data_IF_702817720947
#
_entry.id   IF_702817720947
#
_cell.length_a   1.000
_cell.length_b   1.000
_cell.length_c   1.000
_cell.angle_alpha   90.00
_cell.angle_beta   90.00
_cell.angle_gamma   90.00
#
_symmetry.space_group_name_H-M   'P 1'
#
loop_
_entity.id
_entity.type
_entity.pdbx_description
1 polymer ?
#
# COMPACT_ATOMS: atom_id res chain seq x y z
N UNK A 1 -49.52 14.00 47.82
CA UNK A 1 -49.20 13.59 46.61
C UNK A 1 -47.52 12.99 47.15
N UNK A 2 -48.12 11.43 47.16
CA UNK A 2 -46.81 11.06 47.68
C UNK A 2 -44.98 11.03 46.89
N UNK A 3 -44.10 11.34 47.72
CA UNK A 3 -42.63 11.77 47.03
C UNK A 3 -42.24 10.70 45.44
N UNK A 4 -43.01 9.82 46.31
CA UNK A 4 -42.58 8.58 45.11
C UNK A 4 -43.33 8.43 43.65
N UNK A 5 -44.58 9.32 43.44
CA UNK A 5 -45.28 9.26 42.38
C UNK A 5 -44.68 10.15 41.75
N UNK A 6 -43.95 11.42 42.29
CA UNK A 6 -43.38 12.27 41.71
C UNK A 6 -42.41 11.79 40.69
N UNK A 7 -41.43 10.54 41.75
CA UNK A 7 -40.45 10.57 41.15
C UNK A 7 -40.67 9.11 40.16
N UNK A 8 -41.72 8.22 40.21
CA UNK A 8 -42.53 7.86 39.01
C UNK A 8 -42.61 8.67 37.40
N UNK A 9 -43.66 9.47 37.46
CA UNK A 9 -43.93 10.39 36.35
C UNK A 9 -42.60 10.72 35.48
N UNK A 10 -41.69 11.44 36.94
CA UNK A 10 -40.13 12.11 36.24
C UNK A 10 -39.69 11.18 35.53
N UNK A 11 -39.54 9.99 35.94
CA UNK A 11 -38.54 9.07 35.54
C UNK A 11 -39.26 8.42 34.33
N UNK A 12 -40.81 7.95 34.16
CA UNK A 12 -41.72 7.85 32.67
C UNK A 12 -41.44 8.89 31.85
N UNK A 13 -41.18 10.27 31.94
CA UNK A 13 -40.96 11.28 30.78
C UNK A 13 -39.65 11.32 30.33
N UNK A 14 -38.44 10.96 31.12
CA UNK A 14 -36.79 10.94 31.08
C UNK A 14 -37.26 9.48 30.14
N UNK A 15 -37.45 8.58 30.52
CA UNK A 15 -37.71 7.30 29.58
C UNK A 15 -38.01 7.38 28.37
N UNK A 16 -39.48 8.14 28.06
CA UNK A 16 -40.48 7.93 26.89
C UNK A 16 -39.34 9.50 25.91
N UNK A 17 -38.97 10.31 26.88
CA UNK A 17 -37.79 10.92 26.03
C UNK A 17 -36.74 10.58 25.08
N UNK A 18 -36.34 9.62 26.09
CA UNK A 18 -35.05 8.86 25.54
C UNK A 18 -34.99 7.74 24.01
N UNK A 19 -36.45 7.11 24.13
CA UNK A 19 -36.70 6.40 23.36
C UNK A 19 -37.53 6.90 22.30
N UNK A 20 -38.03 7.95 22.22
CA UNK A 20 -38.60 8.68 21.16
C UNK A 20 -37.72 8.98 20.04
N UNK A 21 -37.84 8.85 18.72
CA UNK A 21 -37.21 9.46 17.65
C UNK A 21 -36.93 10.54 17.41
N UNK A 22 -35.74 11.06 16.61
CA UNK A 22 -35.41 12.30 16.97
C UNK A 22 -36.10 13.01 16.05
N UNK A 23 -36.95 13.20 15.06
CA UNK A 23 -37.91 13.70 14.40
C UNK A 23 -38.87 14.40 15.49
N UNK A 24 -39.75 13.24 16.09
CA UNK A 24 -40.42 13.46 17.10
C UNK A 24 -40.03 14.60 18.10
N UNK A 25 -38.62 14.46 19.02
CA UNK A 25 -37.84 14.87 19.63
C UNK A 25 -37.78 16.69 19.29
N UNK A 26 -37.71 17.17 18.15
CA UNK A 26 -37.34 17.56 17.06
C UNK A 26 -38.99 18.57 16.95
N UNK A 27 -39.89 17.87 16.84
CA UNK A 27 -41.61 18.15 16.84
C UNK A 27 -41.93 18.42 18.28
N UNK A 28 -41.52 18.07 19.47
CA UNK A 28 -42.45 18.40 20.61
C UNK A 28 -41.32 19.33 21.29
N UNK A 29 -39.90 20.05 21.38
CA UNK A 29 -39.43 20.97 21.89
C UNK A 29 -38.52 21.91 20.62
N UNK A 30 -38.61 21.56 19.49
CA UNK A 30 -38.07 22.73 18.79
C UNK A 30 -36.56 22.66 18.59
N UNK A 31 -35.84 21.90 19.38
CA UNK A 31 -34.32 21.59 19.56
C UNK A 31 -33.78 21.09 18.36
N UNK A 32 -33.00 21.64 17.44
CA UNK A 32 -32.59 21.58 15.93
C UNK A 32 -31.68 20.19 16.43
N UNK A 33 -32.02 19.05 15.57
CA UNK A 33 -30.97 17.85 15.33
C UNK A 33 -29.63 17.75 15.39
N UNK A 34 -29.02 18.75 16.08
CA UNK A 34 -27.44 18.59 15.53
C UNK A 34 -26.90 17.58 15.60
N UNK A 35 -27.03 16.14 15.77
CA UNK A 35 -26.55 15.23 15.75
C UNK A 35 -26.55 14.69 14.41
N UNK A 36 -28.15 14.46 13.69
CA UNK A 36 -28.29 14.49 12.84
C UNK A 36 -27.70 14.63 11.66
N UNK A 37 -27.28 16.30 11.83
CA UNK A 37 -26.94 17.37 11.04
C UNK A 37 -25.06 16.51 10.45
N UNK A 38 -24.76 16.79 12.09
CA UNK A 38 -23.20 16.07 11.68
C UNK A 38 -23.11 14.45 11.09
N UNK A 39 -23.96 13.58 11.57
CA UNK A 39 -23.57 12.57 10.63
C UNK A 39 -24.10 12.16 9.38
N UNK A 40 -25.31 13.37 8.65
CA UNK A 40 -24.95 13.03 7.36
C UNK A 40 -23.44 13.81 6.64
N UNK A 41 -22.94 15.45 7.23
CA UNK A 41 -21.90 15.92 7.06
C UNK A 41 -20.68 15.43 7.31
N UNK A 42 -20.72 14.22 8.37
CA UNK A 42 -19.95 12.97 8.11
C UNK A 42 -19.80 12.53 6.98
N UNK A 43 -20.76 11.49 6.23
CA UNK A 43 -21.38 10.63 5.72
C UNK A 43 -20.85 11.14 4.21
N UNK A 44 -21.24 12.56 4.17
CA UNK A 44 -20.28 13.71 2.52
C UNK A 44 -19.25 13.26 2.81
N UNK A 45 -18.49 13.91 3.77
CA UNK A 45 -17.25 14.12 3.67
C UNK A 45 -16.05 12.62 4.04
N UNK A 46 -16.40 12.09 4.36
CA UNK A 46 -15.76 10.62 4.90
C UNK A 46 -15.61 10.34 3.02
N UNK A 47 -16.92 10.25 2.33
CA UNK A 47 -17.38 9.41 0.96
C UNK A 47 -16.78 10.20 0.27
N UNK A 48 -16.63 11.65 0.31
CA UNK A 48 -15.65 12.24 -0.70
C UNK A 48 -14.18 12.15 -0.97
N UNK A 49 -13.71 12.27 0.69
CA UNK A 49 -12.51 11.67 0.92
C UNK A 49 -12.21 10.50 0.15
N UNK A 50 -12.52 9.23 0.64
CA UNK A 50 -12.34 8.30 0.09
C UNK A 50 -12.65 8.11 -1.60
N UNK A 51 -13.34 8.92 -2.11
CA UNK A 51 -13.31 8.87 -4.04
C UNK A 51 -12.02 9.58 -4.17
N UNK A 52 -11.57 10.64 -3.73
CA UNK A 52 -10.28 11.42 -3.90
C UNK A 52 -9.23 10.81 -3.99
N UNK A 53 -9.03 10.27 -2.55
CA UNK A 53 -8.19 9.22 -2.51
C UNK A 53 -7.76 8.15 -3.23
N UNK A 54 -9.34 7.46 -3.45
CA UNK A 54 -9.31 6.18 -4.53
C UNK A 54 -9.30 6.14 -6.00
N UNK A 55 -9.02 7.81 -6.46
CA UNK A 55 -8.63 8.38 -7.38
C UNK A 55 -7.17 8.64 -8.10
N UNK A 56 -6.28 9.33 -6.95
CA UNK A 56 -5.31 9.16 -6.79
C UNK A 56 -4.49 8.00 -6.64
N UNK A 57 -4.44 7.38 -5.97
CA UNK A 57 -3.89 6.02 -5.74
C UNK A 57 -3.98 5.06 -7.17
N UNK A 58 -5.31 5.02 -7.82
CA UNK A 58 -5.70 4.51 -8.85
C UNK A 58 -4.52 4.69 -9.91
N UNK A 59 -4.09 5.81 -10.16
CA UNK A 59 -3.18 6.64 -10.91
C UNK A 59 -2.01 6.17 -11.05
N UNK A 60 -1.51 5.97 -9.31
CA UNK A 60 -0.43 5.33 -9.18
C UNK A 60 -0.19 4.14 -9.73
N UNK A 61 -1.42 3.50 -9.18
CA UNK A 61 -1.16 1.82 -9.61
C UNK A 61 -1.05 1.60 -10.75
N UNK A 62 -2.05 2.83 -12.08
CA UNK A 62 -1.67 2.21 -13.30
C UNK A 62 -0.50 2.89 -13.97
N UNK A 63 0.11 3.62 -13.52
CA UNK A 63 1.31 4.26 -13.81
C UNK A 63 2.44 2.57 -13.11
N UNK A 64 2.49 2.48 -11.90
CA UNK A 64 3.41 1.02 -11.70
C UNK A 64 3.30 0.08 -12.66
N UNK A 65 2.17 -0.63 -13.13
CA UNK A 65 1.68 -1.59 -14.03
C UNK A 65 2.03 -1.46 -15.20
N UNK A 66 1.79 -0.03 -15.72
CA UNK A 66 1.85 -0.05 -17.01
C UNK A 66 3.98 0.13 -17.15
N UNK A 67 4.23 0.59 -16.12
CA UNK A 67 5.56 0.61 -16.30
C UNK A 67 6.14 -0.97 -16.16
N UNK A 68 6.09 -1.14 -15.28
CA UNK A 68 6.00 -2.76 -15.52
C UNK A 68 5.77 -3.72 -16.28
N UNK A 69 5.18 -3.40 -16.69
CA UNK A 69 4.73 -4.09 -18.80
C UNK A 69 5.49 -3.77 -19.03
N UNK A 70 5.86 -2.01 -19.37
CA UNK A 70 7.29 -2.07 -20.29
C UNK A 70 8.68 -2.42 -20.24
N UNK A 71 8.76 -2.88 -19.00
CA UNK A 71 10.34 -3.06 -18.61
C UNK A 71 10.25 -3.98 -18.69
N UNK A 72 9.49 -5.42 -18.36
CA UNK A 72 9.32 -6.41 -19.11
C UNK A 72 9.24 -6.79 -20.32
N UNK A 73 8.51 -6.27 -21.41
CA UNK A 73 8.49 -6.39 -22.77
C UNK A 73 10.62 -5.53 -23.32
N UNK A 74 10.67 -5.00 -22.57
CA UNK A 74 12.48 -4.01 -22.76
C UNK A 74 13.49 -4.81 -22.52
N UNK A 75 13.49 -5.51 -21.04
CA UNK A 75 14.28 -6.60 -20.62
C UNK A 75 13.97 -8.15 -20.93
N UNK A 76 13.21 -9.11 -20.78
CA UNK A 76 13.06 -10.10 -21.27
C UNK A 76 12.23 -10.34 -22.79
N UNK A 77 13.49 -11.30 -22.86
CA UNK A 77 13.62 -12.07 -24.53
C UNK A 77 12.15 -12.63 -24.64
N UNK A 78 11.79 -12.54 -26.01
CA UNK A 78 10.62 -13.19 -26.59
C UNK A 78 9.32 -12.66 -25.66
N UNK A 79 9.46 -12.03 -24.97
CA UNK A 79 7.85 -11.77 -24.18
C UNK A 79 6.62 -11.63 -24.85
N UNK A 80 5.62 -12.44 -24.75
CA UNK A 80 4.83 -12.08 -25.48
C UNK A 80 3.49 -11.15 -25.20
N UNK A 81 3.90 -10.48 -23.65
CA UNK A 81 2.56 -9.71 -23.35
C UNK A 81 1.63 -10.41 -22.42
N UNK A 82 1.83 -11.87 -22.48
CA UNK A 82 0.66 -12.19 -21.62
C UNK A 82 1.75 -13.15 -20.60
N UNK A 83 1.61 -13.08 -19.14
CA UNK A 83 2.61 -13.51 -18.17
C UNK A 83 2.37 -15.60 -18.10
N UNK A 84 3.13 -16.43 -18.41
CA UNK A 84 2.81 -17.93 -18.15
C UNK A 84 2.93 -18.19 -17.14
N UNK A 85 2.66 -19.24 -16.54
CA UNK A 85 2.21 -19.58 -14.74
C UNK A 85 3.24 -18.44 -14.15
N UNK A 86 2.73 -18.16 -13.42
CA UNK A 86 3.69 -17.66 -12.02
C UNK A 86 4.18 -16.00 -12.87
N UNK A 87 3.99 -15.99 -13.49
CA UNK A 87 4.44 -14.17 -13.50
C UNK A 87 5.63 -14.65 -14.30
N UNK A 88 5.90 -15.37 -15.14
CA UNK A 88 7.55 -16.27 -15.22
C UNK A 88 7.57 -16.28 -16.65
N UNK A 89 9.12 -16.34 -17.42
CA UNK A 89 9.37 -16.56 -18.69
C UNK A 89 10.22 -18.13 -18.39
N UNK A 90 9.60 -19.10 -19.27
CA UNK A 90 10.34 -20.69 -19.19
C UNK A 90 11.20 -20.90 -19.75
N UNK A 91 12.58 -21.23 -19.82
CA UNK A 91 13.66 -21.60 -20.76
C UNK A 91 14.01 -22.69 -20.05
N UNK A 92 14.03 -23.67 -21.79
CA UNK A 92 14.49 -25.04 -21.60
C UNK A 92 15.77 -25.19 -21.96
N UNK A 93 16.54 -24.14 -22.82
CA UNK A 93 18.00 -24.68 -23.40
C UNK A 93 19.16 -23.53 -22.72
N UNK A 94 20.31 -24.30 -22.69
CA UNK A 94 21.19 -23.52 -21.87
C UNK A 94 21.55 -22.13 -22.96
N UNK A 95 21.68 -22.16 -24.11
CA UNK A 95 22.04 -21.52 -25.29
C UNK A 95 20.90 -20.02 -24.91
N UNK A 96 19.36 -20.65 -24.98
CA UNK A 96 18.39 -19.66 -24.69
C UNK A 96 18.79 -19.24 -23.51
N UNK A 97 19.46 -19.23 -22.70
CA UNK A 97 19.89 -18.85 -21.08
C UNK A 97 20.81 -17.56 -21.42
N UNK A 98 21.80 -18.06 -22.10
CA UNK A 98 22.77 -17.39 -22.58
C UNK A 98 22.05 -16.17 -23.36
N UNK A 99 21.49 -16.49 -24.35
CA UNK A 99 20.52 -15.17 -24.81
C UNK A 99 20.05 -14.44 -23.89
N UNK A 100 19.08 -14.55 -23.33
CA UNK A 100 18.81 -13.91 -22.84
C UNK A 100 19.36 -13.18 -21.73
N UNK A 101 20.32 -13.93 -20.96
CA UNK A 101 20.93 -13.00 -19.89
C UNK A 101 21.54 -12.16 -20.86
N UNK A 102 22.37 -12.58 -22.29
CA UNK A 102 23.12 -10.50 -22.67
C UNK A 102 21.86 -9.99 -23.45
N UNK A 103 20.71 -10.65 -23.84
CA UNK A 103 19.70 -9.36 -23.96
C UNK A 103 19.48 -8.89 -23.26
N UNK A 104 19.24 -8.88 -21.84
CA UNK A 104 18.97 -8.21 -20.25
C UNK A 104 20.50 -6.81 -20.64
N UNK A 105 21.51 -7.40 -21.15
CA UNK A 105 22.63 -6.54 -20.60
C UNK A 105 22.93 -5.32 -21.54
N UNK A 106 22.48 -5.80 -23.28
CA UNK A 106 22.49 -5.10 -23.89
C UNK A 106 21.22 -4.05 -24.36
N UNK A 107 20.30 -4.70 -23.55
CA UNK A 107 18.82 -3.50 -23.65
C UNK A 107 19.32 -2.27 -22.40
N UNK A 108 19.52 -2.78 -21.08
CA UNK A 108 20.37 -2.22 -20.29
C UNK A 108 20.93 -0.67 -20.69
N UNK A 109 22.58 -1.32 -21.69
CA UNK A 109 23.32 -0.40 -22.44
C UNK A 109 22.38 0.84 -23.37
N UNK A 110 21.39 0.85 -23.94
CA UNK A 110 20.75 1.07 -24.83
C UNK A 110 19.30 1.53 -24.64
N UNK A 111 19.22 1.57 -23.11
CA UNK A 111 17.58 2.05 -22.73
C UNK A 111 17.20 3.59 -22.94
N UNK A 112 18.10 4.23 -23.09
CA UNK A 112 18.23 5.89 -23.61
C UNK A 112 17.74 5.82 -24.68
N UNK A 113 17.64 4.78 -25.58
CA UNK A 113 17.65 5.06 -27.14
C UNK A 113 16.46 3.95 -27.56
N UNK A 114 16.22 2.71 -26.29
CA UNK A 114 14.87 2.39 -26.70
C UNK A 114 13.44 2.80 -26.14
N UNK A 115 13.77 2.89 -24.60
CA UNK A 115 12.69 3.55 -24.01
C UNK A 115 11.79 4.46 -24.37
N UNK A 116 10.40 4.46 -24.41
CA UNK A 116 9.93 6.00 -25.17
C UNK A 116 9.12 6.31 -23.44
N UNK A 117 9.33 6.26 -22.40
CA UNK A 117 9.10 6.44 -20.88
C UNK A 117 10.51 6.96 -20.88
N UNK A 118 9.95 8.85 -20.09
CA UNK A 118 10.76 9.21 -19.42
C UNK A 118 11.41 8.43 -18.36
N UNK A 119 12.60 7.78 -18.52
CA UNK A 119 12.69 6.86 -17.65
C UNK A 119 15.00 6.94 -17.85
N UNK A 120 15.52 7.49 -16.65
CA UNK A 120 16.91 7.27 -17.11
C UNK A 120 17.69 6.26 -15.53
N UNK A 121 18.70 6.32 -16.02
CA UNK A 121 19.46 5.34 -15.26
C UNK A 121 19.48 6.22 -13.91
N UNK A 122 19.31 5.69 -12.98
CA UNK A 122 19.75 5.82 -11.47
C UNK A 122 21.04 6.66 -11.29
N UNK A 123 21.35 7.72 -10.57
CA UNK A 123 22.55 8.42 -10.04
C UNK A 123 23.18 8.82 -8.88
N UNK A 124 24.30 8.26 -8.35
CA UNK A 124 25.19 8.32 -7.04
C UNK A 124 24.73 9.69 -6.50
N UNK A 125 25.32 10.00 -5.31
CA UNK A 125 25.35 11.15 -4.90
C UNK A 125 26.26 12.37 -5.89
N UNK A 126 28.11 10.91 -6.29
CA UNK A 126 28.51 12.05 -7.04
C UNK A 126 28.17 12.41 -8.82
N UNK A 127 27.01 11.94 -8.99
CA UNK A 127 26.36 12.12 -10.32
C UNK A 127 26.69 11.19 -11.24
N UNK A 128 27.84 9.80 -10.78
CA UNK A 128 27.59 8.92 -11.17
C UNK A 128 26.37 7.94 -11.54
N UNK A 129 26.17 7.17 -12.98
CA UNK A 129 24.83 6.71 -13.20
C UNK A 129 25.68 5.06 -12.32
N UNK A 130 24.40 4.46 -11.28
CA UNK A 130 24.73 3.32 -10.76
C UNK A 130 24.80 2.19 -11.83
N UNK A 131 25.50 1.55 -11.45
CA UNK A 131 26.05 0.24 -12.00
C UNK A 131 25.05 -0.95 -11.94
N UNK A 132 24.83 -1.71 -12.85
CA UNK A 132 24.23 -3.03 -12.96
C UNK A 132 24.86 -4.08 -12.41
N UNK A 133 24.35 -4.85 -11.25
CA UNK A 133 25.17 -6.19 -10.94
C UNK A 133 24.49 -7.15 -11.33
N UNK A 134 25.27 -8.09 -12.16
CA UNK A 134 25.17 -9.34 -11.41
C UNK A 134 25.36 -10.66 -10.77
N UNK A 135 24.92 -10.89 -10.32
CA UNK A 135 25.29 -12.10 -9.41
C UNK A 135 24.83 -13.59 -9.71
N UNK A 136 26.01 -14.48 -9.44
CA UNK A 136 25.70 -16.31 -9.64
C UNK A 136 25.89 -16.70 -8.45
N UNK A 137 24.80 -18.01 -8.13
CA UNK A 137 24.46 -18.56 -6.73
C UNK A 137 24.64 -20.06 -7.31
N UNK A 138 25.73 -20.74 -6.36
CA UNK A 138 26.54 -21.94 -7.21
C UNK A 138 26.42 -22.48 -5.50
N UNK A 139 26.00 -24.11 -5.76
CA UNK A 139 26.22 -25.05 -4.90
C UNK A 139 28.16 -25.23 -4.73
N UNK A 140 28.48 -25.20 -3.55
CA UNK A 140 30.02 -25.35 -3.57
C UNK A 140 30.65 -26.96 -3.96
N UNK A 141 31.84 -26.84 -4.53
CA UNK A 141 32.14 -28.42 -4.99
C UNK A 141 32.47 -29.19 -3.76
N UNK A 142 31.56 -30.25 -3.75
CA UNK A 142 32.64 -30.78 -2.86
C UNK A 142 33.90 -31.56 -2.91
N UNK A 143 34.59 -31.79 -1.70
CA UNK A 143 36.03 -32.34 -1.61
C UNK A 143 36.39 -33.36 -1.95
N UNK A 144 35.30 -34.57 -1.95
CA UNK A 144 35.69 -36.06 -2.37
C UNK A 144 36.58 -36.15 -3.28
N UNK A 145 37.60 -37.20 -3.11
CA UNK A 145 38.40 -37.71 -4.33
C UNK A 145 37.34 -38.66 -5.79
N UNK A 146 37.64 -38.26 -6.87
CA UNK A 146 36.66 -38.93 -7.82
C UNK A 146 36.80 -40.52 -7.92
N UNK A 147 35.90 -40.56 -6.76
CA UNK A 147 35.62 -42.28 -7.46
C UNK A 147 34.17 -42.15 -8.24
N UNK A 148 34.05 -42.83 -9.82
CA UNK A 148 33.62 -42.84 -10.44
C UNK A 148 31.99 -42.47 -10.35
N UNK A 149 31.40 -42.73 -9.50
CA UNK A 149 29.73 -42.76 -9.26
C UNK A 149 29.79 -41.87 -8.01
N UNK A 150 30.46 -40.70 -6.95
CA UNK A 150 29.45 -40.18 -6.51
C UNK A 150 29.37 -38.59 -6.61
N UNK A 151 28.23 -37.93 -6.78
CA UNK A 151 27.63 -36.92 -6.81
C UNK A 151 28.25 -35.65 -6.07
N UNK A 152 29.22 -35.48 -6.28
CA UNK A 152 29.95 -34.73 -4.42
C UNK A 152 29.61 -32.71 -5.00
N UNK A 153 28.50 -32.38 -4.18
CA UNK A 153 28.02 -31.22 -4.15
C UNK A 153 27.70 -30.83 -2.58
N UNK A 154 28.79 -29.78 -2.23
CA UNK A 154 28.33 -29.06 -1.27
C UNK A 154 26.75 -29.12 -0.96
N UNK A 155 25.78 -28.36 0.02
CA UNK A 155 24.82 -28.06 0.22
C UNK A 155 25.15 -26.19 0.49
N UNK A 156 26.16 -25.85 0.99
CA UNK A 156 26.66 -24.77 0.94
C UNK A 156 26.48 -24.03 -0.57
N UNK A 157 26.05 -22.38 -0.18
CA UNK A 157 26.04 -21.90 -1.31
C UNK A 157 27.51 -20.93 -1.51
N UNK A 158 27.92 -20.48 -2.91
CA UNK A 158 28.72 -19.64 -3.11
C UNK A 158 28.25 -18.64 -4.34
N UNK A 159 28.08 -17.11 -3.55
CA UNK A 159 27.87 -16.01 -4.69
C UNK A 159 28.82 -15.62 -5.19
N UNK A 160 29.21 -15.24 -6.56
CA UNK A 160 29.70 -14.65 -7.06
C UNK A 160 29.51 -13.31 -8.28
N UNK A 161 30.06 -12.18 -7.68
CA UNK A 161 28.81 -10.69 -8.34
C UNK A 161 29.86 -9.93 -9.10
N UNK A 162 29.38 -9.79 -10.20
CA UNK A 162 29.61 -8.78 -11.32
C UNK A 162 29.18 -7.20 -11.29
N UNK A 163 29.91 -6.39 -11.62
CA UNK A 163 29.26 -4.85 -11.22
C UNK A 163 30.22 -3.78 -12.23
N UNK A 164 29.09 -3.38 -13.03
CA UNK A 164 29.89 -2.83 -14.27
C UNK A 164 28.90 -1.43 -14.88
N UNK A 165 28.98 -0.64 -15.66
CA UNK A 165 28.22 0.94 -16.02
C UNK A 165 27.64 0.19 -17.43
N UNK A 166 27.01 0.93 -18.05
CA UNK A 166 26.23 0.64 -19.06
C UNK A 166 27.18 0.62 -20.80
N UNK A 167 27.20 -0.59 -20.41
CA UNK A 167 28.45 -1.10 -21.60
C UNK A 167 27.54 -2.19 -22.29
N UNK A 168 28.21 -2.54 -23.58
CA UNK A 168 27.65 -3.07 -24.43
C UNK A 168 28.11 -4.65 -23.94
N UNK A 169 27.39 -5.72 -24.06
CA UNK A 169 27.24 -7.14 -23.65
C UNK A 169 28.47 -7.55 -24.48
N UNK A 170 29.11 -7.44 -25.46
CA UNK A 170 29.99 -7.69 -26.43
C UNK A 170 31.59 -7.32 -25.59
N UNK A 171 31.16 -6.03 -25.21
CA UNK A 171 32.55 -5.52 -24.19
C UNK A 171 32.61 -6.43 -22.41
N UNK A 172 31.75 -6.85 -22.03
CA UNK A 172 31.67 -7.53 -20.90
C UNK A 172 32.43 -8.98 -21.02
N UNK A 173 31.35 -9.97 -22.11
CA UNK A 173 32.29 -10.67 -22.53
C UNK A 173 33.82 -10.98 -23.05
N UNK A 174 34.03 -9.52 -23.24
CA UNK A 174 35.56 -9.75 -24.10
C UNK A 174 36.25 -9.63 -22.44
N UNK A 175 36.02 -8.59 -21.72
CA UNK A 175 36.70 -8.46 -20.44
C UNK A 175 36.55 -9.34 -19.44
N UNK A 176 35.68 -10.48 -19.34
CA UNK A 176 35.06 -11.50 -18.46
C UNK A 176 34.47 -12.64 -18.92
N UNK A 177 35.26 -12.95 -20.11
CA UNK A 177 34.99 -14.39 -20.36
C UNK A 177 34.74 -15.64 -19.44
N UNK A 178 35.35 -15.66 -18.44
CA UNK A 178 35.70 -16.81 -17.31
C UNK A 178 34.03 -16.59 -16.20
N UNK A 179 33.77 -15.18 -16.10
CA UNK A 179 32.85 -14.99 -15.46
C UNK A 179 31.20 -15.74 -15.89
N UNK A 180 31.15 -15.26 -17.32
CA UNK A 180 30.08 -15.74 -18.02
C UNK A 180 30.01 -17.36 -18.35
N UNK A 181 30.79 -18.41 -17.83
CA UNK A 181 31.34 -19.84 -18.37
C UNK A 181 30.39 -20.26 -17.00
N UNK A 182 29.26 -20.15 -17.64
CA UNK A 182 27.91 -21.27 -16.29
C UNK A 182 28.34 -22.57 -16.20
N UNK A 183 28.53 -23.04 -15.13
CA UNK A 183 28.29 -24.58 -14.72
C UNK A 183 26.37 -24.70 -14.23
N UNK A 184 26.14 -24.85 -15.57
CA UNK A 184 24.72 -25.65 -15.24
C UNK A 184 24.36 -26.42 -14.29
N UNK A 185 24.96 -27.40 -13.61
CA UNK A 185 24.80 -28.92 -13.04
C UNK A 185 25.35 -27.90 -11.43
N UNK A 186 25.34 -27.52 -10.90
CA UNK A 186 25.86 -25.86 -9.98
C UNK A 186 25.07 -24.91 -9.56
N UNK A 187 24.71 -24.48 -11.34
CA UNK A 187 24.06 -23.20 -10.71
C UNK A 187 22.65 -23.24 -10.13
N UNK A 188 22.66 -22.48 -8.98
CA UNK A 188 20.93 -22.42 -8.60
C UNK A 188 20.46 -21.47 -9.28
N UNK A 189 21.07 -20.13 -9.00
CA UNK A 189 20.20 -18.87 -9.48
C UNK A 189 21.26 -18.02 -10.28
N UNK A 190 20.85 -17.31 -11.24
CA UNK A 190 21.38 -15.83 -12.10
C UNK A 190 20.57 -14.49 -11.16
N UNK A 191 21.03 -13.61 -10.33
CA UNK A 191 20.35 -11.91 -10.36
C UNK A 191 20.94 -11.32 -10.94
N UNK A 192 20.20 -10.38 -11.50
CA UNK A 192 20.83 -9.12 -12.29
C UNK A 192 19.91 -8.18 -11.31
N UNK A 193 20.47 -7.17 -10.82
CA UNK A 193 19.83 -5.71 -10.39
C UNK A 193 20.81 -4.55 -10.88
N UNK A 194 19.54 -3.76 -10.53
CA UNK A 194 20.52 -2.16 -11.49
C UNK A 194 18.73 -1.64 -11.31
N UNK A 195 19.16 -0.38 -10.81
CA UNK A 195 18.24 0.95 -10.61
C UNK A 195 18.09 1.74 -11.61
N UNK A 196 17.15 2.34 -11.76
CA UNK A 196 16.63 3.30 -12.69
C UNK A 196 15.06 4.19 -12.10
N UNK A 197 15.53 5.64 -12.80
CA UNK A 197 14.87 6.48 -12.37
C UNK A 197 13.82 7.09 -13.35
N UNK A 198 12.72 7.53 -12.77
CA UNK A 198 11.49 8.43 -13.72
C UNK A 198 10.50 9.12 -13.21
N UNK A 199 9.63 9.79 -13.76
CA UNK A 199 9.17 11.05 -13.70
C UNK A 199 7.65 10.43 -14.03
N UNK A 200 6.52 10.76 -12.79
CA UNK A 200 5.06 9.96 -13.44
C UNK A 200 4.82 11.55 -14.01
N UNK A 201 4.83 11.47 -15.26
CA UNK A 201 3.93 13.13 -15.65
C UNK A 201 2.81 13.32 -16.09
N UNK A 202 1.63 12.05 -15.49
CA UNK A 202 -0.12 11.83 -15.39
C UNK A 202 -0.01 12.77 -14.59
N UNK A 203 0.62 12.80 -13.20
CA UNK A 203 0.26 13.67 -11.97
C UNK A 203 -0.07 15.11 -12.18
N UNK A 204 0.89 15.55 -13.34
CA UNK A 204 1.13 16.99 -13.42
C UNK A 204 0.01 17.47 -14.03
N UNK A 205 -1.06 16.63 -14.98
CA UNK A 205 -2.34 17.00 -15.19
C UNK A 205 -3.41 17.25 -14.77
N UNK A 206 -3.26 16.44 -13.18
CA UNK A 206 -4.26 16.15 -12.33
C UNK A 206 -3.79 17.69 -11.18
N UNK A 207 -3.14 17.95 -11.33
CA UNK A 207 -2.78 19.82 -11.03
C UNK A 207 -2.21 19.03 -9.17
N UNK A 208 -1.88 17.99 -9.44
CA UNK A 208 -0.32 17.72 -8.06
C UNK A 208 0.88 17.33 -8.25
N UNK A 209 1.60 17.94 -7.27
CA UNK A 209 3.11 17.24 -7.46
C UNK A 209 3.46 16.02 -8.44
N UNK A 210 4.41 16.06 -9.33
CA UNK A 210 5.01 15.02 -9.74
C UNK A 210 5.91 14.39 -8.50
N UNK A 211 5.59 12.63 -8.82
CA UNK A 211 6.59 11.92 -7.87
C UNK A 211 7.13 11.88 -8.58
N UNK A 212 8.89 11.73 -8.39
CA UNK A 212 9.83 10.81 -8.36
C UNK A 212 9.83 9.73 -8.26
N UNK A 213 9.97 8.26 -9.09
CA UNK A 213 9.85 7.48 -9.08
C UNK A 213 11.51 6.79 -9.16
N UNK A 214 12.39 5.88 -8.13
CA UNK A 214 12.92 5.16 -8.43
C UNK A 214 12.81 3.69 -8.87
N UNK A 215 13.04 3.22 -9.42
CA UNK A 215 12.50 1.71 -9.64
C UNK A 215 13.84 0.69 -9.35
N UNK A 216 14.00 0.06 -8.55
CA UNK A 216 15.02 -0.95 -8.58
C UNK A 216 14.19 -2.52 -9.42
N UNK A 217 15.02 -2.37 -10.34
CA UNK A 217 14.81 -4.02 -10.74
C UNK A 217 15.36 -5.00 -11.12
N UNK A 218 15.03 -6.19 -10.49
CA UNK A 218 15.50 -7.31 -10.27
C UNK A 218 14.90 -8.47 -11.16
N UNK A 219 16.08 -9.25 -12.04
CA UNK A 219 15.53 -10.29 -13.04
C UNK A 219 16.49 -11.80 -12.38
N UNK A 220 15.34 -12.67 -12.24
CA UNK A 220 15.81 -13.57 -11.48
C UNK A 220 15.86 -14.59 -12.53
N UNK A 221 17.01 -15.36 -12.81
CA UNK A 221 16.86 -16.68 -13.44
C UNK A 221 16.85 -18.04 -12.53
N UNK A 222 15.75 -18.64 -11.97
CA UNK A 222 15.68 -19.89 -11.29
C UNK A 222 16.17 -21.28 -11.70
N UNK A 223 16.81 -21.78 -11.32
CA UNK A 223 17.28 -22.93 -11.72
C UNK A 223 17.35 -24.06 -10.14
N UNK A 224 16.63 -23.44 -9.21
CA UNK A 224 16.83 -24.10 -8.16
C UNK A 224 15.91 -25.71 -8.27
N UNK A 225 15.36 -25.95 -9.26
CA UNK A 225 14.61 -27.52 -9.18
C UNK A 225 15.73 -28.56 -9.82
N UNK A 226 16.12 -27.29 -10.72
CA UNK A 226 17.24 -28.57 -11.88
C UNK A 226 16.27 -29.67 -12.45
N UNK A 227 15.21 -29.01 -12.51
CA UNK A 227 14.49 -30.11 -13.96
C UNK A 227 14.93 -29.97 -15.34
N UNK A 228 15.96 -29.14 -15.93
CA UNK A 228 15.90 -29.24 -16.94
C UNK A 228 14.73 -27.38 -17.55
N UNK A 229 14.28 -26.67 -16.97
CA UNK A 229 13.75 -25.69 -16.61
C UNK A 229 14.25 -24.45 -16.35
N UNK A 230 14.31 -23.58 -16.85
CA UNK A 230 15.21 -22.10 -16.12
C UNK A 230 14.11 -21.53 -15.75
N UNK A 231 13.21 -20.91 -15.00
CA UNK A 231 12.15 -19.97 -14.30
C UNK A 231 12.88 -18.18 -14.49
N UNK A 232 12.37 -17.57 -15.43
CA UNK A 232 12.90 -15.90 -15.73
C UNK A 232 11.77 -15.27 -14.90
N UNK A 233 12.35 -14.50 -13.67
CA UNK A 233 11.13 -13.54 -13.13
C UNK A 233 11.70 -11.90 -13.23
N UNK A 234 10.89 -11.14 -13.38
CA UNK A 234 11.22 -9.79 -13.36
C UNK A 234 10.35 -9.14 -12.34
N UNK A 235 11.25 -8.53 -11.30
CA UNK A 235 10.48 -7.96 -10.06
C UNK A 235 10.87 -6.51 -10.04
N UNK A 236 10.69 -5.67 -9.58
CA UNK A 236 10.43 -4.27 -9.69
C UNK A 236 9.65 -3.57 -8.30
N UNK A 237 10.63 -3.16 -7.59
CA UNK A 237 10.57 -2.32 -6.09
C UNK A 237 10.37 -1.04 -7.09
N UNK A 238 9.15 -0.40 -6.23
CA UNK A 238 9.18 1.23 -6.53
C UNK A 238 9.25 1.90 -5.35
N UNK A 239 10.15 3.08 -5.69
CA UNK A 239 10.52 3.62 -4.05
C UNK A 239 10.10 5.15 -5.01
N UNK A 240 8.93 5.74 -3.82
CA UNK A 240 8.76 7.31 -4.38
C UNK A 240 9.23 8.40 -3.77
N UNK A 241 9.89 8.77 -3.92
CA UNK A 241 10.45 10.28 -3.41
C UNK A 241 10.13 11.79 -4.22
N UNK A 242 10.02 12.77 -3.31
CA UNK A 242 9.78 14.10 -3.83
C UNK A 242 10.93 14.31 -4.76
N UNK A 243 10.66 14.72 -5.91
CA UNK A 243 11.99 15.79 -6.95
C UNK A 243 12.23 16.60 -6.69
N UNK A 244 13.70 16.95 -6.12
CA UNK A 244 14.60 17.91 -6.00
C UNK A 244 14.21 19.08 -7.10
N UNK A 245 14.20 20.36 -6.63
CA UNK A 245 14.72 21.70 -8.02
C UNK A 245 14.16 21.91 -8.86
N UNK A 246 12.37 20.81 -8.43
CA UNK A 246 11.23 21.70 -9.63
C UNK A 246 10.52 22.60 -9.93
N UNK A 247 11.06 23.45 -10.61
CA UNK A 247 10.17 24.24 -11.13
C UNK A 247 8.94 24.45 -11.70
N UNK A 248 7.90 24.40 -11.22
CA UNK A 248 6.41 24.50 -11.82
C UNK A 248 5.81 25.79 -11.60
N UNK A 249 6.14 26.60 -12.79
CA UNK A 249 5.42 27.36 -13.39
C UNK A 249 3.68 27.39 -13.27
N UNK A 250 2.89 27.07 -12.17
CA UNK A 250 1.66 27.09 -12.09
C UNK A 250 1.02 27.01 -10.89
N UNK A 251 -0.71 26.56 -10.60
CA UNK A 251 -1.29 26.76 -9.81
C UNK A 251 -1.28 25.41 -8.82
N UNK A 252 -0.37 24.27 -9.01
CA UNK A 252 -0.19 23.10 -8.64
C UNK A 252 -0.40 23.16 -7.25
N UNK A 253 0.89 23.96 -6.40
CA UNK A 253 1.14 24.10 -5.13
C UNK A 253 -0.04 24.42 -4.02
N UNK A 254 -0.69 24.93 -4.54
CA UNK A 254 -2.22 25.46 -4.08
C UNK A 254 -3.10 24.26 -3.61
N UNK A 255 -3.15 23.08 -4.44
CA UNK A 255 -4.31 22.03 -4.74
C UNK A 255 -4.19 21.30 -3.27
N UNK A 256 -2.80 20.45 -3.11
CA UNK A 256 -2.04 20.18 -2.07
C UNK A 256 -2.72 20.20 -0.96
N UNK A 257 -2.79 22.09 -0.43
CA UNK A 257 -2.86 22.60 1.19
C UNK A 257 -4.43 22.63 0.78
N UNK A 258 -5.26 22.54 -0.13
CA UNK A 258 -6.69 22.70 0.33
C UNK A 258 -7.13 20.85 0.61
N UNK A 259 -6.25 19.68 0.03
CA UNK A 259 -6.47 18.22 0.07
C UNK A 259 -6.24 18.13 2.14
N UNK A 260 -4.67 18.67 2.37
CA UNK A 260 -4.67 18.55 3.44
C UNK A 260 -5.70 19.06 4.36
N UNK A 261 -5.76 20.30 4.37
CA UNK A 261 -7.18 21.39 5.16
C UNK A 261 -7.98 20.63 5.19
N UNK A 262 -8.67 19.99 3.72
CA UNK A 262 -9.90 18.84 3.96
C UNK A 262 -9.95 17.75 4.91
N UNK A 263 -8.73 17.08 4.73
CA UNK A 263 -8.14 15.96 5.64
C UNK A 263 -8.58 16.06 7.07
N UNK A 264 -7.53 17.32 7.78
CA UNK A 264 -8.01 17.57 8.43
C UNK A 264 -9.00 18.03 9.43
N UNK A 265 -10.40 18.44 8.61
CA UNK A 265 -11.60 19.10 8.82
C UNK A 265 -12.27 17.87 8.51
N UNK A 266 -12.27 16.47 7.89
CA UNK A 266 -12.91 14.99 8.15
C UNK A 266 -12.07 14.85 9.47
N UNK A 267 -11.13 14.91 9.79
CA UNK A 267 -10.96 14.26 11.26
C UNK A 267 -11.76 15.37 12.81
N UNK A 268 -11.81 16.43 12.33
CA UNK A 268 -12.74 17.93 13.49
C UNK A 268 -14.06 16.87 13.47
N UNK A 269 -14.64 16.61 11.82
CA UNK A 269 -16.06 16.08 11.90
C UNK A 269 -16.25 14.63 12.31
N UNK A 270 -15.06 13.81 12.73
CA UNK A 270 -15.29 12.63 13.27
C UNK A 270 -15.24 12.54 14.92
N UNK A 271 -14.12 13.69 15.44
CA UNK A 271 -14.11 13.55 16.71
C UNK A 271 -15.10 14.02 16.98
N UNK A 272 -16.45 15.60 17.02
CA UNK A 272 -17.13 16.00 17.35
C UNK A 272 -18.58 14.35 17.22
N UNK A 273 -18.82 14.03 16.26
CA UNK A 273 -19.37 12.73 15.94
C UNK A 273 -18.98 11.76 17.47
N UNK A 274 -17.81 11.47 17.68
CA UNK A 274 -17.56 10.45 18.30
C UNK A 274 -17.66 11.13 20.02
N UNK A 275 -17.46 12.53 20.37
CA UNK A 275 -18.57 12.94 21.25
C UNK A 275 -19.33 12.89 22.02
N UNK A 276 -20.02 13.33 20.94
CA UNK A 276 -21.84 13.43 20.98
C UNK A 276 -22.29 11.82 21.12
N UNK A 277 -21.67 10.85 20.19
CA UNK A 277 -22.14 9.63 20.15
C UNK A 277 -21.92 9.17 22.07
N UNK A 278 -20.60 9.32 22.56
CA UNK A 278 -19.87 9.01 23.56
C UNK A 278 -20.57 9.68 24.86
N UNK A 279 -21.74 10.80 24.47
CA UNK A 279 -22.09 11.64 25.24
C UNK A 279 -23.62 10.57 25.69
N UNK A 280 -24.21 10.26 24.43
CA UNK A 280 -25.58 9.63 24.17
C UNK A 280 -25.34 8.52 24.83
N UNK A 281 -24.30 7.41 24.82
CA UNK A 281 -23.65 6.28 25.42
C UNK A 281 -23.87 6.88 26.73
N UNK A 282 -23.19 7.45 27.65
CA UNK A 282 -23.06 7.63 28.93
C UNK A 282 -24.24 8.16 29.54
N UNK A 283 -25.02 8.92 28.70
CA UNK A 283 -26.87 9.74 29.38
C UNK A 283 -27.43 8.40 29.40
N UNK A 284 -27.32 7.26 28.55
CA UNK A 284 -27.78 5.69 28.14
C UNK A 284 -27.69 4.99 29.71
N UNK A 285 -26.62 5.06 30.11
CA UNK A 285 -25.77 3.95 31.05
C UNK A 285 -26.32 4.62 32.19
N UNK A 286 -26.43 6.16 32.53
CA UNK A 286 -26.90 7.06 33.45
C UNK A 286 -28.46 6.86 33.88
N UNK A 287 -29.35 6.85 32.66
CA UNK A 287 -30.94 6.34 32.69
C UNK A 287 -31.22 4.81 33.00
N UNK A 288 -30.36 3.82 32.50
CA UNK A 288 -30.39 2.17 32.70
C UNK A 288 -29.64 2.63 34.38
N UNK A 289 -29.22 2.88 34.55
CA UNK A 289 -28.20 2.56 36.53
C UNK A 289 -29.86 3.49 37.49
N UNK A 290 -30.30 4.32 37.01
CA UNK A 290 -31.23 4.97 37.71
C UNK A 290 -32.98 4.15 37.07
N UNK A 291 -33.08 3.27 36.34
CA UNK A 291 -34.28 2.97 36.27
C UNK A 291 -34.04 1.09 36.95
N UNK A 292 -32.91 1.08 36.97
CA UNK A 292 -32.64 -0.15 37.79
C UNK A 292 -32.59 -0.18 39.25
N UNK A 293 -32.15 0.87 39.82
CA UNK A 293 -32.26 1.15 41.03
C UNK A 293 -33.43 1.32 41.33
N UNK A 294 -34.58 2.46 40.80
CA UNK A 294 -36.00 2.55 41.11
C UNK A 294 -36.59 1.02 40.86
N UNK A 295 -36.21 0.51 40.12
CA UNK A 295 -37.23 -0.94 39.95
C UNK A 295 -36.70 -2.08 40.76
N UNK A 296 -35.45 -1.64 41.73
CA UNK A 296 -35.09 -2.57 42.58
C UNK A 296 -36.14 -2.25 43.91
N UNK A 297 -35.60 -1.03 44.04
CA UNK A 297 -36.45 -0.29 45.50
C UNK A 297 -37.90 -0.40 45.55
N UNK A 298 -38.33 -0.15 44.63
CA UNK A 298 -40.19 -0.25 44.65
C UNK A 298 -40.75 -1.46 44.11
N UNK A 299 -40.32 -2.32 43.39
CA UNK A 299 -40.81 -3.98 43.19
C UNK A 299 -39.68 -5.03 43.74
N UNK A 300 -38.43 -4.52 43.86
CA UNK A 300 -37.67 -6.01 44.67
C UNK A 300 -37.64 -6.83 43.27
N UNK A 301 -37.56 -6.42 41.93
CA UNK A 301 -37.08 -6.88 41.22
C UNK A 301 -36.17 -6.85 40.42
N UNK A 302 -35.20 -7.97 39.82
CA UNK A 302 -33.84 -7.18 38.53
C UNK A 302 -34.86 -6.73 37.17
N UNK A 303 -33.71 -6.02 36.75
CA UNK A 303 -34.21 -5.33 35.24
C UNK A 303 -33.57 -6.75 33.80
N UNK A 304 -34.40 -6.78 33.20
CA UNK A 304 -34.06 -8.10 32.62
C UNK A 304 -32.87 -8.07 31.56
N UNK A 305 -32.03 -9.23 31.46
CA UNK A 305 -30.68 -8.88 30.07
C UNK A 305 -31.06 -7.88 29.19
N UNK A 306 -32.30 -8.48 28.45
CA UNK A 306 -32.83 -7.98 26.74
C UNK A 306 -33.11 -6.66 27.30
N UNK A 307 -33.92 -6.07 27.86
CA UNK A 307 -34.41 -4.86 28.42
C UNK A 307 -33.13 -3.88 28.59
N UNK A 308 -32.01 -4.17 29.40
CA UNK A 308 -30.53 -3.77 29.38
C UNK A 308 -30.12 -3.48 28.03
N UNK A 309 -29.82 -4.49 27.14
CA UNK A 309 -29.48 -4.47 26.12
C UNK A 309 -30.66 -3.55 25.44
N UNK A 310 -31.67 -3.09 24.97
CA UNK A 310 -32.39 -2.12 24.76
C UNK A 310 -32.23 -0.71 24.76
N UNK A 311 -31.52 -0.47 25.87
CA UNK A 311 -31.00 0.61 26.46
C UNK A 311 -29.99 1.20 25.65
N UNK A 312 -28.93 0.28 25.59
CA UNK A 312 -27.71 0.20 24.77
C UNK A 312 -27.61 -0.10 23.09
N UNK A 313 -28.12 1.41 22.32
CA UNK A 313 -28.45 1.27 21.20
C UNK A 313 -26.86 0.86 20.60
N UNK A 314 -26.98 -0.19 19.78
CA UNK A 314 -25.66 -0.82 19.57
C UNK A 314 -25.27 0.35 17.67
N UNK A 315 -26.39 1.04 17.22
CA UNK A 315 -26.01 1.99 16.40
C UNK A 315 -25.00 3.06 16.48
N UNK A 316 -25.01 3.44 17.98
CA UNK A 316 -24.04 4.42 18.27
C UNK A 316 -22.35 3.77 18.52
N UNK A 317 -22.31 2.22 19.07
CA UNK A 317 -21.24 2.03 19.10
C UNK A 317 -20.58 1.88 17.85
N UNK A 318 -21.76 1.37 16.96
CA UNK A 318 -20.71 1.35 15.20
C UNK A 318 -20.31 2.45 14.49
N UNK A 319 -21.44 3.45 15.00
CA UNK A 319 -20.56 5.00 14.63
C UNK A 319 -19.51 5.48 15.42
N UNK A 320 -19.16 5.08 16.37
CA UNK A 320 -18.01 5.04 17.20
C UNK A 320 -17.21 4.10 16.61
N UNK A 321 -16.71 3.33 16.41
CA UNK A 321 -16.00 2.32 15.68
C UNK A 321 -15.72 2.67 14.11
N UNK A 322 -16.66 3.46 13.28
CA UNK A 322 -16.48 3.96 12.01
C UNK A 322 -15.97 5.50 11.88
N UNK A 323 -15.64 6.53 13.25
CA UNK A 323 -15.49 7.24 13.56
C UNK A 323 -13.80 7.03 13.93
N UNK A 324 -13.18 6.01 14.58
CA UNK A 324 -12.59 5.75 15.20
C UNK A 324 -11.35 5.14 13.90
N UNK A 325 -12.13 4.77 13.17
CA UNK A 325 -11.17 3.95 11.74
C UNK A 325 -11.26 5.26 10.98
N UNK A 326 -12.14 5.79 10.47
CA UNK A 326 -11.67 7.11 9.75
C UNK A 326 -10.89 8.09 10.18
N UNK A 327 -10.35 8.15 11.15
CA UNK A 327 -9.74 9.37 12.21
C UNK A 327 -8.48 8.63 11.91
N UNK A 328 -8.02 7.20 11.98
CA UNK A 328 -6.96 6.34 11.85
C UNK A 328 -6.18 6.56 10.41
N UNK A 329 -7.60 6.40 9.28
CA UNK A 329 -7.26 6.27 8.14
C UNK A 329 -6.91 7.76 7.59
N UNK A 330 -7.17 8.56 8.26
CA UNK A 330 -6.86 9.65 7.70
C UNK A 330 -5.64 10.45 8.48
N UNK A 331 -5.35 9.47 9.40
CA UNK A 331 -3.76 10.16 9.96
C UNK A 331 -2.61 8.96 9.06
N UNK A 332 -2.80 8.18 8.72
CA UNK A 332 -1.97 7.16 7.96
C UNK A 332 -2.09 7.66 6.77
N UNK A 333 -2.86 8.50 6.15
CA UNK A 333 -3.30 9.24 4.26
C UNK A 333 -2.18 10.61 5.03
N UNK A 334 -2.59 11.43 5.84
CA UNK A 334 -1.44 12.48 5.79
C UNK A 334 0.07 12.08 6.33
N UNK A 335 0.34 11.20 6.57
CA UNK A 335 1.72 10.62 7.20
C UNK A 335 2.32 10.33 5.49
N UNK A 336 1.31 9.48 4.90
CA UNK A 336 1.90 9.28 3.32
C UNK A 336 2.01 10.03 2.77
N UNK A 337 1.27 11.13 2.67
CA UNK A 337 1.47 12.77 1.83
C UNK A 337 2.63 13.28 2.53
N UNK A 338 2.57 12.91 3.76
CA UNK A 338 3.72 14.07 4.25
C UNK A 338 5.07 13.61 3.94
N UNK A 339 5.30 12.25 4.05
CA UNK A 339 6.33 11.45 4.18
C UNK A 339 6.88 11.67 2.30
N UNK A 340 5.76 12.17 1.58
CA UNK A 340 6.62 12.21 -0.07
C UNK A 340 6.32 13.73 -0.41
N UNK A 341 6.09 14.82 0.82
CA UNK A 341 6.42 16.25 0.78
C UNK A 341 7.92 16.57 1.28
N UNK A 342 8.41 15.79 2.14
CA UNK A 342 9.72 16.13 3.08
C UNK A 342 10.57 15.13 2.23
#
# INVERSE_FOLDING_TARGET
>A
MSQDLVKEENLRDDLRYYFMSPCEKYRTRRHIPWKMGVQILKIVMITTQLVLFGLSNQLVVAYKEENTMALKNLFLKDYSGVDEDDFSISVYTQRAVYDSLFHVIDQYSRLGQLSVGPISYAEDEDGRTKLITICKEYYKRGNLEPSDKAYDIDAQLETVCMSNGPKTAKEWKTQNASFFDLDFYRLVDIKITFQLKGINLQTVRSRELPDCYSFNVMITFDNQCHSGLVKIFLDIDFESSACRDWKISGTAEKNTHYLLVFDGFVILVCITSAALCTRSIILAVRLLKRFSLFFHENFNRKVCEDDQKEFLNGWYVLVIISDVLAIIGSILKMEIQSKVTF
#
